data_IF_714553302486
#
_entry.id   IF_714553302486
#
_cell.length_a   1.000
_cell.length_b   1.000
_cell.length_c   1.000
_cell.angle_alpha   90.00
_cell.angle_beta   90.00
_cell.angle_gamma   90.00
#
_symmetry.space_group_name_H-M   'P 1'
#
loop_
_entity.id
_entity.type
_entity.pdbx_description
1 polymer ?
#
# COMPACT_ATOMS: atom_id res chain seq x y z
N UNK A 1 -5.54 0.09 3.68
CA UNK A 1 -4.33 0.59 4.02
C UNK A 1 -4.05 0.87 5.13
N UNK A 2 -4.18 1.62 6.23
CA UNK A 2 -4.01 1.45 7.51
C UNK A 2 -3.04 0.50 8.17
N UNK A 3 -3.34 -1.15 7.97
CA UNK A 3 -2.98 -2.07 8.31
C UNK A 3 -1.59 -2.17 7.42
N UNK A 4 -1.40 -1.89 6.73
CA UNK A 4 -0.01 -1.83 5.56
C UNK A 4 0.76 -0.59 6.08
N UNK A 5 0.21 0.11 6.51
CA UNK A 5 0.71 1.28 6.76
C UNK A 5 1.96 0.78 8.04
N UNK A 6 0.97 0.19 8.88
CA UNK A 6 1.52 0.36 10.39
C UNK A 6 2.81 -1.31 10.01
N UNK A 7 1.79 -1.97 9.68
CA UNK A 7 3.08 -3.18 9.39
C UNK A 7 4.72 -2.35 8.32
N UNK A 8 4.41 -1.64 8.13
CA UNK A 8 5.85 -0.62 6.75
C UNK A 8 6.18 0.14 8.26
N UNK A 9 5.33 0.46 9.64
CA UNK A 9 6.07 1.05 10.71
C UNK A 9 5.56 2.64 10.75
N UNK A 10 4.32 2.99 9.53
CA UNK A 10 4.04 4.31 9.56
C UNK A 10 3.10 4.49 10.06
N UNK A 11 2.51 5.62 11.20
CA UNK A 11 2.34 5.57 12.58
C UNK A 11 0.99 6.25 11.93
N UNK A 12 0.00 6.31 12.49
CA UNK A 12 -1.16 7.77 12.15
C UNK A 12 -1.05 9.14 12.11
N UNK A 13 0.36 9.39 12.30
CA UNK A 13 0.90 10.66 12.36
C UNK A 13 1.81 10.87 11.41
N UNK A 14 2.13 10.07 10.72
CA UNK A 14 3.20 10.18 9.41
C UNK A 14 2.69 11.01 8.31
N UNK A 15 2.32 12.21 8.50
CA UNK A 15 1.78 13.03 7.69
C UNK A 15 2.04 13.00 6.45
N UNK A 16 3.24 12.76 6.15
CA UNK A 16 4.33 12.99 5.39
C UNK A 16 4.23 11.62 4.18
N UNK A 17 4.33 10.71 4.46
CA UNK A 17 3.85 9.06 3.53
C UNK A 17 2.25 9.03 3.54
N UNK A 18 1.53 9.65 4.60
CA UNK A 18 -0.33 9.54 4.11
C UNK A 18 -0.25 10.64 3.14
N UNK A 19 0.34 11.73 3.33
CA UNK A 19 -0.01 13.34 2.23
C UNK A 19 0.87 12.84 0.44
N UNK A 20 1.25 11.93 1.00
CA UNK A 20 2.03 11.64 -0.07
C UNK A 20 0.70 10.59 -1.14
N UNK A 21 0.38 9.32 -0.46
CA UNK A 21 -0.76 8.75 -0.74
C UNK A 21 -1.98 8.88 -1.67
N UNK A 22 -2.72 10.36 -0.30
CA UNK A 22 -3.52 10.87 -0.98
C UNK A 22 -3.43 11.95 -1.94
N UNK A 23 -2.30 12.51 -2.21
CA UNK A 23 -1.68 13.25 -3.50
C UNK A 23 -1.83 13.00 -4.94
N UNK A 24 -1.32 11.06 -4.70
CA UNK A 24 -1.15 10.76 -5.63
C UNK A 24 -2.23 9.49 -6.16
N UNK A 25 -3.39 9.75 -5.33
CA UNK A 25 -4.47 8.98 -5.19
C UNK A 25 -4.62 7.66 -5.52
N UNK A 26 -3.77 7.45 -4.59
CA UNK A 26 -3.37 6.04 -4.13
C UNK A 26 -4.90 5.22 -3.22
N UNK A 27 -5.60 4.80 -3.72
CA UNK A 27 -6.53 4.42 -2.70
C UNK A 27 -6.27 2.69 -1.83
N UNK A 28 -5.64 1.91 -2.45
CA UNK A 28 -5.13 0.63 -2.25
C UNK A 28 -3.74 0.32 -1.62
N UNK A 29 -3.28 -0.39 -0.67
CA UNK A 29 -1.95 -1.06 -0.98
C UNK A 29 -1.25 -1.73 -1.74
N UNK A 30 -2.37 -2.38 -2.65
CA UNK A 30 -1.18 -3.26 -3.82
C UNK A 30 -1.06 -2.78 -4.52
N UNK A 31 -1.43 -1.47 -5.02
CA UNK A 31 -0.56 -0.47 -6.02
C UNK A 31 0.94 -0.77 -5.85
N UNK A 32 1.29 -0.72 -4.68
CA UNK A 32 3.16 -0.65 -4.05
C UNK A 32 3.48 -1.57 -4.61
N UNK A 33 2.66 -3.32 -4.83
CA UNK A 33 3.16 -4.38 -5.58
C UNK A 33 3.64 -4.31 -7.14
N UNK A 34 3.55 -3.02 -7.49
CA UNK A 34 3.53 -3.29 -8.89
C UNK A 34 4.92 -1.82 -9.24
N UNK A 35 4.99 -1.05 -7.83
CA UNK A 35 6.05 0.02 -7.95
C UNK A 35 7.32 -0.62 -7.86
N UNK A 36 8.47 -0.07 -8.40
CA UNK A 36 9.37 0.23 -8.42
C UNK A 36 10.41 1.59 -7.33
N UNK A 37 11.34 1.27 -6.91
CA UNK A 37 11.80 2.57 -5.77
C UNK A 37 11.77 3.66 -6.54
N UNK A 38 12.35 3.51 -8.52
CA UNK A 38 12.55 4.81 -9.14
C UNK A 38 10.74 5.73 -9.84
N UNK A 39 9.98 4.16 -9.46
CA UNK A 39 8.61 5.05 -9.62
C UNK A 39 8.32 5.31 -8.85
N UNK A 40 8.58 5.25 -7.04
CA UNK A 40 8.48 6.08 -5.64
C UNK A 40 9.07 7.44 -6.13
N UNK A 41 10.43 7.49 -6.34
CA UNK A 41 11.14 8.77 -6.80
C UNK A 41 10.29 9.39 -7.73
N UNK A 42 10.33 8.90 -8.89
CA UNK A 42 9.53 10.11 -9.84
C UNK A 42 8.05 10.81 -9.29
N UNK A 43 7.28 10.07 -8.75
CA UNK A 43 6.07 10.59 -8.11
C UNK A 43 6.36 11.34 -6.76
N UNK A 44 7.75 11.95 -6.57
CA UNK A 44 8.08 12.89 -5.28
C UNK A 44 8.42 12.06 -4.09
N UNK A 45 7.94 11.13 -3.97
CA UNK A 45 7.96 10.06 -3.14
C UNK A 45 9.61 10.28 -2.11
N UNK A 46 9.28 10.40 -0.84
CA UNK A 46 11.15 10.64 -0.25
C UNK A 46 11.67 9.09 -0.31
N UNK A 47 13.11 9.38 -0.60
CA UNK A 47 13.62 7.60 -1.56
C UNK A 47 13.82 6.81 0.03
N UNK A 48 13.72 7.20 1.52
CA UNK A 48 13.45 6.44 2.26
C UNK A 48 11.89 5.89 2.85
N UNK A 49 10.82 6.62 2.59
CA UNK A 49 9.73 6.51 2.47
C UNK A 49 9.35 5.03 1.60
N UNK A 50 9.72 5.50 0.57
CA UNK A 50 9.98 4.06 -0.86
C UNK A 50 10.28 2.84 -0.43
N UNK A 51 11.91 2.99 0.24
CA UNK A 51 12.58 1.79 0.58
C UNK A 51 11.81 1.06 1.53
N UNK A 52 10.95 2.07 2.60
CA UNK A 52 10.32 1.17 3.57
C UNK A 52 9.24 0.40 3.14
N UNK A 53 8.26 1.34 2.32
CA UNK A 53 7.23 0.96 1.69
C UNK A 53 7.40 -0.67 0.73
N UNK A 54 8.58 -0.79 0.14
CA UNK A 54 8.97 -1.92 -0.71
C UNK A 54 9.32 -3.19 0.08
N UNK A 55 10.10 -2.34 1.50
CA UNK A 55 10.44 -3.72 2.38
C UNK A 55 9.14 -4.28 3.05
N UNK A 56 8.39 -3.76 3.37
CA UNK A 56 7.40 -3.81 3.53
C UNK A 56 6.65 -4.83 2.60
N UNK A 57 5.99 -4.54 1.50
CA UNK A 57 5.77 -5.46 0.64
C UNK A 57 6.50 -6.71 0.39
N UNK A 58 7.51 -6.52 0.35
CA UNK A 58 8.66 -7.71 0.49
C UNK A 58 8.17 -8.99 1.72
N UNK A 59 7.62 -7.93 2.73
CA UNK A 59 7.68 -8.87 4.67
C UNK A 59 6.45 -8.87 4.43
N UNK A 60 5.26 -8.71 3.84
CA UNK A 60 4.05 -9.47 3.87
C UNK A 60 4.12 -10.58 4.02
N UNK A 61 3.62 -10.66 4.99
CA UNK A 61 3.45 -12.51 5.52
C UNK A 61 2.53 -13.13 5.11
N UNK A 62 2.14 -14.36 4.55
CA UNK A 62 0.97 -15.05 3.93
C UNK A 62 -0.03 -14.55 4.42
N UNK A 63 -0.41 -14.61 5.97
CA UNK A 63 -1.65 -14.21 6.75
C UNK A 63 -1.77 -13.35 6.28
N UNK A 64 -0.75 -11.78 6.37
CA UNK A 64 -1.69 -10.16 6.26
C UNK A 64 -2.18 -10.59 4.79
N UNK A 65 -1.74 -11.11 3.75
CA UNK A 65 -2.49 -11.34 2.53
C UNK A 65 -3.28 -11.77 2.44
N UNK A 66 -3.74 -13.15 3.30
CA UNK A 66 -5.23 -13.78 3.54
C UNK A 66 -6.30 -12.81 4.33
N UNK A 67 -5.92 -12.04 5.19
CA UNK A 67 -6.77 -10.74 6.24
C UNK A 67 -7.07 -9.89 5.15
N UNK A 68 -5.98 -9.62 4.23
CA UNK A 68 -6.17 -7.82 3.33
C UNK A 68 -6.91 -8.73 2.13
N UNK A 69 -6.47 -9.65 1.33
CA UNK A 69 -7.35 -10.42 0.49
C UNK A 69 -8.61 -11.05 0.74
N UNK A 70 -8.94 -11.60 1.57
CA UNK A 70 -10.30 -11.79 2.15
C UNK A 70 -11.48 -10.63 2.75
N UNK A 71 -10.56 -9.41 3.20
CA UNK A 71 -11.80 -8.54 3.23
C UNK A 71 -11.76 -7.45 1.30
N UNK A 72 -11.07 -7.97 0.51
CA UNK A 72 -11.30 -7.34 -0.94
C UNK A 72 -12.37 -8.54 -1.69
N UNK A 73 -12.32 -9.71 -1.34
CA UNK A 73 -13.53 -10.35 -1.65
C UNK A 73 -14.80 -10.04 -0.82
N UNK A 74 -14.97 -9.52 0.20
CA UNK A 74 -16.70 -9.15 0.69
C UNK A 74 -16.58 -7.84 0.22
N UNK A 75 -15.65 -7.06 -0.23
CA UNK A 75 -15.93 -5.30 -0.58
C UNK A 75 -16.12 -5.42 -2.13
N UNK A 76 -15.61 -6.41 -3.62
CA UNK A 76 -16.18 -5.87 -4.39
C UNK A 76 -17.30 -6.70 -4.98
N UNK A 77 -18.75 -6.40 -5.19
CA UNK A 77 -19.86 -7.06 -5.84
C UNK A 77 -19.17 -7.68 -7.27
N UNK A 78 -19.58 -8.80 -7.61
CA UNK A 78 -18.96 -9.19 -8.76
C UNK A 78 -19.57 -8.90 -9.52
N UNK A 79 -18.75 -8.18 -10.51
CA UNK A 79 -18.65 -7.51 -11.70
C UNK A 79 -18.02 -8.85 -12.70
N UNK A 80 -18.91 -9.56 -12.92
CA UNK A 80 -18.45 -10.69 -13.61
C UNK A 80 -20.09 -11.60 -13.67
N UNK A 81 -21.38 -11.22 -14.22
CA UNK A 81 -22.36 -11.62 -14.23
C UNK A 81 -23.06 -10.65 -15.21
N UNK A 82 -22.18 -10.43 -16.72
CA UNK A 82 -22.90 -10.73 -18.22
C UNK A 82 -22.38 -10.33 -18.88
#
# INVERSE_FOLDING_TARGET
MDDFLEHCVFGPTDHITRGWIQTNGITHWSVFLTYSLDDFIRQGCPENTGRQIMYGTHTLKATMLEKLCGLYWLYQPPLYLL
#
